data_IF_896754054540
#
_entry.id   IF_896754054540
#
_cell.length_a   1.000
_cell.length_b   1.000
_cell.length_c   1.000
_cell.angle_alpha   90.00
_cell.angle_beta   90.00
_cell.angle_gamma   90.00
#
_symmetry.space_group_name_H-M   'P 1'
#
loop_
_entity.id
_entity.type
_entity.pdbx_description
1 polymer ?
#
# COMPACT_ATOMS: atom_id res chain seq x y z
N UNK A 1 -27.22 -14.36 -12.99
CA UNK A 1 -28.19 -13.30 -13.48
C UNK A 1 -26.76 -12.72 -13.70
N UNK A 2 -26.52 -12.72 -15.41
CA UNK A 2 -25.24 -11.78 -15.84
C UNK A 2 -25.98 -10.53 -16.09
N UNK A 3 -25.11 -9.09 -15.34
CA UNK A 3 -25.77 -8.05 -15.13
C UNK A 3 -25.61 -7.25 -16.53
N UNK A 4 -26.65 -7.03 -16.63
CA UNK A 4 -26.98 -6.08 -18.03
C UNK A 4 -26.01 -5.30 -18.48
N UNK A 5 -25.02 -5.27 -19.53
CA UNK A 5 -24.03 -4.36 -19.81
C UNK A 5 -24.81 -2.54 -19.94
N UNK A 6 -24.51 -2.09 -19.32
CA UNK A 6 -25.31 -0.38 -19.66
C UNK A 6 -25.32 -0.17 -20.78
N UNK A 7 -26.17 0.23 -20.88
CA UNK A 7 -26.05 0.74 -22.36
C UNK A 7 -25.74 1.69 -22.39
N UNK A 8 -24.80 2.29 -23.19
CA UNK A 8 -24.09 3.67 -23.91
C UNK A 8 -24.89 4.26 -24.21
N UNK A 9 -24.93 6.08 -23.32
CA UNK A 9 -25.48 7.29 -24.06
C UNK A 9 -25.08 7.60 -24.95
N UNK A 10 -25.75 7.77 -26.24
CA UNK A 10 -24.82 8.23 -27.36
C UNK A 10 -24.82 9.75 -26.72
N UNK A 11 -23.58 10.03 -26.10
CA UNK A 11 -22.97 11.57 -26.37
C UNK A 11 -22.82 11.78 -27.74
N UNK A 12 -22.39 13.22 -27.83
CA UNK A 12 -22.59 13.99 -29.35
C UNK A 12 -20.84 13.62 -29.32
N UNK A 13 -20.77 13.49 -30.38
CA UNK A 13 -19.37 12.75 -31.41
C UNK A 13 -18.82 13.85 -32.15
N UNK A 14 -17.45 14.30 -31.98
CA UNK A 14 -17.18 15.36 -31.89
C UNK A 14 -15.96 15.51 -33.16
N UNK A 15 -15.90 13.76 -33.93
CA UNK A 15 -14.41 13.58 -34.32
C UNK A 15 -13.98 14.04 -36.12
N UNK A 16 -15.05 15.22 -36.03
CA UNK A 16 -14.64 15.97 -37.47
C UNK A 16 -14.53 17.54 -37.04
N UNK A 17 -14.32 18.17 -35.68
CA UNK A 17 -14.65 19.60 -35.51
C UNK A 17 -13.00 20.04 -35.29
N UNK A 18 -12.37 20.48 -35.94
CA UNK A 18 -10.90 21.12 -35.90
C UNK A 18 -11.38 22.52 -35.70
N UNK A 19 -10.18 23.04 -34.51
CA UNK A 19 -10.10 24.12 -33.72
C UNK A 19 -11.32 25.06 -33.68
N UNK A 20 -12.68 24.44 -32.75
CA UNK A 20 -13.36 25.32 -32.13
C UNK A 20 -13.54 24.81 -30.88
N UNK A 21 -14.67 25.61 -30.81
CA UNK A 21 -15.14 25.83 -29.17
C UNK A 21 -16.35 25.47 -29.35
N UNK A 22 -16.46 24.19 -28.33
CA UNK A 22 -17.85 23.48 -28.46
C UNK A 22 -18.11 23.57 -26.62
N UNK A 23 -19.65 24.46 -26.85
CA UNK A 23 -20.48 24.51 -25.72
C UNK A 23 -20.89 23.05 -25.11
N UNK A 24 -20.63 22.77 -24.09
CA UNK A 24 -20.73 21.20 -23.84
C UNK A 24 -21.89 21.99 -22.57
N UNK A 25 -22.69 20.71 -21.76
CA UNK A 25 -23.80 20.89 -20.59
C UNK A 25 -24.08 19.23 -20.60
N UNK A 26 -23.94 19.17 -19.30
CA UNK A 26 -24.49 17.80 -18.97
C UNK A 26 -25.67 17.74 -18.38
N UNK A 27 -26.88 17.00 -19.27
CA UNK A 27 -28.88 16.99 -18.61
C UNK A 27 -28.24 15.78 -17.21
N UNK A 28 -28.12 16.40 -16.31
CA UNK A 28 -27.98 15.93 -14.81
C UNK A 28 -29.10 14.78 -14.28
N UNK A 29 -30.64 14.68 -15.39
CA UNK A 29 -31.20 13.74 -15.26
C UNK A 29 -30.92 12.27 -16.10
N UNK A 30 -30.10 12.18 -16.66
CA UNK A 30 -29.77 11.32 -17.80
C UNK A 30 -28.63 10.77 -17.13
N UNK A 31 -27.91 11.33 -16.23
CA UNK A 31 -26.76 10.57 -15.86
C UNK A 31 -27.07 9.28 -14.90
N UNK A 32 -27.26 7.99 -15.18
CA UNK A 32 -27.04 6.87 -14.06
C UNK A 32 -25.42 6.81 -13.50
N UNK A 33 -25.75 7.19 -12.12
CA UNK A 33 -24.65 6.72 -11.35
C UNK A 33 -24.09 5.66 -11.30
N UNK A 34 -22.69 5.44 -11.54
CA UNK A 34 -21.82 4.00 -11.48
C UNK A 34 -21.44 3.82 -13.38
N UNK A 35 -22.09 4.85 -13.77
CA UNK A 35 -21.69 4.51 -15.58
C UNK A 35 -20.97 5.18 -16.00
N UNK A 36 -19.58 5.23 -16.91
CA UNK A 36 -18.71 5.88 -17.53
C UNK A 36 -19.38 6.11 -18.85
N UNK A 37 -19.01 7.54 -19.32
CA UNK A 37 -19.72 8.12 -20.52
C UNK A 37 -18.27 8.50 -21.23
N UNK A 38 -17.93 8.40 -22.32
CA UNK A 38 -16.84 8.72 -23.09
C UNK A 38 -16.92 9.56 -24.66
N UNK A 39 -16.59 10.30 -24.51
CA UNK A 39 -16.44 11.35 -25.35
C UNK A 39 -15.48 11.06 -26.85
N UNK A 40 -15.30 11.01 -27.69
CA UNK A 40 -13.85 10.99 -28.48
C UNK A 40 -14.17 12.47 -29.29
N UNK A 41 -12.37 13.02 -29.36
CA UNK A 41 -12.75 14.51 -29.36
C UNK A 41 -11.56 14.40 -30.25
N UNK A 42 -11.42 15.80 -31.29
CA UNK A 42 -10.65 15.76 -32.73
C UNK A 42 -9.68 16.65 -31.89
N UNK A 43 -8.47 16.53 -32.27
CA UNK A 43 -6.62 17.32 -31.54
C UNK A 43 -7.41 18.88 -31.86
N UNK A 44 -7.11 19.79 -30.80
CA UNK A 44 -7.26 21.44 -30.71
C UNK A 44 -8.44 21.37 -30.09
N UNK A 45 -9.10 20.48 -29.64
CA UNK A 45 -10.72 20.97 -29.23
C UNK A 45 -10.75 22.25 -28.02
N UNK A 46 -11.54 23.08 -27.66
CA UNK A 46 -11.89 23.59 -26.59
C UNK A 46 -13.08 22.88 -26.24
N UNK A 47 -13.62 22.78 -25.21
CA UNK A 47 -14.62 22.32 -24.54
C UNK A 47 -14.87 23.72 -23.91
N UNK A 48 -16.13 23.94 -23.61
CA UNK A 48 -16.53 25.21 -22.89
C UNK A 48 -17.65 24.85 -22.21
N UNK A 49 -17.42 24.73 -20.38
CA UNK A 49 -18.43 23.93 -19.48
C UNK A 49 -19.34 24.90 -19.65
N UNK A 50 -20.62 24.98 -19.74
CA UNK A 50 -22.11 25.65 -19.10
C UNK A 50 -22.39 25.54 -17.69
N UNK A 51 -22.05 24.17 -17.24
CA UNK A 51 -22.17 23.50 -15.59
C UNK A 51 -21.28 23.10 -14.90
N UNK A 52 -21.53 22.68 -14.04
CA UNK A 52 -20.41 21.33 -13.15
C UNK A 52 -19.99 20.19 -13.84
N UNK A 53 -20.22 19.66 -15.04
CA UNK A 53 -20.23 18.58 -15.90
C UNK A 53 -20.38 17.78 -14.92
N UNK A 54 -19.64 16.48 -14.76
CA UNK A 54 -20.15 15.34 -13.92
C UNK A 54 -18.49 14.47 -13.65
N UNK A 55 -18.06 13.36 -12.83
CA UNK A 55 -17.19 12.57 -12.31
C UNK A 55 -17.08 11.54 -13.42
N UNK A 56 -18.20 11.40 -13.49
CA UNK A 56 -18.43 9.92 -14.76
C UNK A 56 -18.40 10.22 -16.41
N UNK A 57 -17.78 11.80 -16.67
CA UNK A 57 -17.58 12.19 -18.31
C UNK A 57 -16.33 12.34 -18.49
N UNK A 58 -15.66 12.19 -19.48
CA UNK A 58 -14.88 11.35 -20.02
C UNK A 58 -14.60 11.83 -21.31
N UNK A 59 -13.24 12.81 -21.76
CA UNK A 59 -13.28 13.13 -23.12
C UNK A 59 -12.08 11.89 -23.47
N UNK A 60 -12.30 11.22 -24.28
CA UNK A 60 -11.39 10.54 -25.32
C UNK A 60 -10.59 10.73 -26.38
N UNK A 61 -9.11 10.99 -26.12
CA UNK A 61 -8.23 11.50 -27.14
C UNK A 61 -7.86 10.30 -28.23
N UNK A 62 -8.04 10.09 -29.49
CA UNK A 62 -7.29 9.19 -30.38
C UNK A 62 -6.31 9.48 -31.48
N UNK A 63 -5.39 10.86 -30.99
CA UNK A 63 -4.39 11.42 -31.61
C UNK A 63 -3.28 10.62 -30.95
N UNK A 64 -1.71 10.28 -31.60
CA UNK A 64 -0.90 10.51 -31.14
C UNK A 64 -0.21 11.52 -30.09
N UNK A 65 -0.65 12.70 -30.65
CA UNK A 65 -0.44 13.97 -30.02
C UNK A 65 -2.01 14.64 -30.16
N UNK A 66 -2.11 15.33 -29.30
CA UNK A 66 -3.33 16.09 -29.04
C UNK A 66 -3.19 16.89 -28.14
N UNK A 67 -4.52 18.42 -28.36
CA UNK A 67 -4.27 19.49 -26.85
C UNK A 67 -5.97 19.38 -26.88
N UNK A 68 -6.57 19.31 -26.04
CA UNK A 68 -7.80 19.55 -25.34
C UNK A 68 -7.77 21.05 -24.35
N UNK A 69 -8.54 21.77 -24.55
CA UNK A 69 -8.66 22.83 -23.50
C UNK A 69 -9.95 22.58 -23.07
N UNK A 70 -10.02 22.81 -21.92
CA UNK A 70 -11.14 23.09 -20.75
C UNK A 70 -11.15 24.56 -20.57
N UNK A 71 -12.07 25.12 -20.44
CA UNK A 71 -13.03 26.20 -20.36
C UNK A 71 -13.99 26.28 -19.43
N UNK A 72 -14.65 27.11 -19.05
CA UNK A 72 -16.08 27.89 -18.11
C UNK A 72 -16.60 28.84 -18.58
N UNK A 73 -17.92 29.26 -18.94
CA UNK A 73 -18.78 30.68 -18.48
C UNK A 73 -19.02 30.74 -17.53
N UNK A 74 -19.39 29.67 -16.37
CA UNK A 74 -19.32 29.81 -14.69
C UNK A 74 -19.00 30.68 -13.71
N UNK A 75 -19.28 31.71 -13.91
CA UNK A 75 -18.80 32.76 -12.76
C UNK A 75 -19.02 32.31 -11.33
N UNK A 76 -20.22 30.75 -11.28
CA UNK A 76 -20.04 30.63 -9.81
C UNK A 76 -19.05 30.06 -9.16
N UNK A 77 -17.84 29.92 -9.51
CA UNK A 77 -17.23 29.20 -9.03
C UNK A 77 -17.12 27.61 -8.35
N UNK A 78 -18.16 26.97 -8.89
CA UNK A 78 -18.65 25.39 -8.35
C UNK A 78 -17.86 24.90 -9.08
N UNK A 79 -17.46 23.43 -8.66
CA UNK A 79 -16.02 22.71 -9.38
C UNK A 79 -16.97 22.30 -10.53
N UNK A 80 -16.20 22.30 -11.26
CA UNK A 80 -16.23 21.36 -12.76
C UNK A 80 -15.64 19.89 -12.49
N UNK A 81 -16.34 19.28 -12.91
CA UNK A 81 -15.61 17.59 -12.74
C UNK A 81 -16.03 17.12 -14.57
N UNK A 82 -14.86 16.83 -14.44
CA UNK A 82 -14.78 15.99 -15.99
C UNK A 82 -13.43 14.80 -16.33
N UNK A 83 -13.45 14.37 -17.31
CA UNK A 83 -12.11 13.34 -17.01
C UNK A 83 -11.21 13.39 -18.53
N UNK A 84 -10.29 12.76 -18.49
CA UNK A 84 -9.77 12.32 -20.07
C UNK A 84 -9.45 11.07 -19.84
N UNK A 85 -9.30 10.16 -21.18
CA UNK A 85 -8.60 9.30 -21.53
C UNK A 85 -7.75 9.43 -22.43
N UNK A 86 -6.49 9.64 -21.75
CA UNK A 86 -4.74 9.87 -23.15
C UNK A 86 -4.81 8.81 -24.03
N UNK A 87 -4.24 9.03 -25.03
CA UNK A 87 -4.20 8.19 -26.01
C UNK A 87 -2.82 7.57 -25.75
N UNK A 88 -3.13 6.15 -25.39
CA UNK A 88 -1.74 4.87 -25.48
C UNK A 88 -0.98 5.18 -26.46
N UNK A 89 0.36 4.65 -25.59
CA UNK A 89 1.93 5.90 -26.08
C UNK A 89 2.40 7.09 -26.84
N UNK A 90 0.48 7.76 -26.81
CA UNK A 90 0.44 9.23 -27.33
C UNK A 90 0.55 10.14 -25.94
N UNK A 91 0.82 11.68 -26.46
CA UNK A 91 0.90 12.27 -25.84
C UNK A 91 0.08 13.66 -25.61
N UNK A 92 -0.93 13.62 -24.54
CA UNK A 92 -2.21 14.27 -24.44
C UNK A 92 -1.98 15.38 -23.81
N UNK A 93 -1.93 16.86 -24.17
CA UNK A 93 -1.48 18.18 -23.58
C UNK A 93 -3.05 18.39 -22.84
N UNK A 94 -3.63 18.94 -21.09
CA UNK A 94 -4.77 19.16 -21.29
C UNK A 94 -4.40 20.54 -20.87
N UNK A 95 -5.21 21.60 -21.52
CA UNK A 95 -5.06 23.02 -20.89
C UNK A 95 -6.23 23.33 -20.14
N UNK A 96 -6.00 23.73 -18.70
CA UNK A 96 -7.18 24.12 -17.90
C UNK A 96 -7.16 25.00 -17.92
N UNK A 97 -8.10 26.56 -17.99
CA UNK A 97 -8.32 28.16 -17.92
C UNK A 97 -9.27 28.34 -16.79
N UNK A 98 -10.02 27.64 -15.79
CA UNK A 98 -10.56 28.08 -14.62
C UNK A 98 -9.57 27.41 -13.83
N UNK A 99 -10.18 27.78 -12.20
CA UNK A 99 -9.48 27.18 -11.21
C UNK A 99 -10.44 26.06 -10.34
N UNK A 100 -11.59 26.26 -10.57
CA UNK A 100 -12.95 25.42 -10.50
C UNK A 100 -12.80 24.24 -11.39
N UNK A 101 -11.66 24.03 -11.79
CA UNK A 101 -12.01 22.37 -12.90
C UNK A 101 -11.40 21.40 -11.51
N UNK A 102 -12.08 20.32 -11.89
CA UNK A 102 -11.52 18.82 -11.14
C UNK A 102 -11.24 17.62 -12.24
N UNK A 103 -10.20 17.45 -12.36
CA UNK A 103 -9.88 16.56 -13.45
C UNK A 103 -9.61 14.98 -12.77
N UNK A 104 -10.55 14.29 -13.56
CA UNK A 104 -10.33 12.93 -13.65
C UNK A 104 -9.48 12.11 -14.82
N UNK A 105 -8.83 10.80 -14.66
CA UNK A 105 -7.51 10.85 -15.51
C UNK A 105 -7.93 9.25 -15.53
N UNK A 106 -8.19 8.36 -16.91
CA UNK A 106 -8.11 7.57 -16.96
C UNK A 106 -7.47 6.70 -18.12
N UNK A 107 -6.97 4.76 -17.73
CA UNK A 107 -6.17 4.87 -19.24
C UNK A 107 -4.56 4.74 -18.92
N UNK A 108 -4.17 4.86 -20.00
CA UNK A 108 -2.28 5.04 -20.29
C UNK A 108 -2.08 6.08 -21.31
N UNK A 109 -0.56 6.48 -21.44
CA UNK A 109 0.41 7.68 -22.24
C UNK A 109 0.78 8.31 -20.99
N UNK A 110 0.83 9.42 -21.99
CA UNK A 110 1.58 10.91 -21.22
C UNK A 110 0.37 11.85 -21.29
N UNK A 111 0.26 12.93 -19.97
CA UNK A 111 -0.57 13.87 -19.93
C UNK A 111 0.25 14.37 -19.33
N UNK A 112 0.14 15.96 -20.51
CA UNK A 112 1.04 17.42 -20.45
C UNK A 112 -0.64 18.39 -19.55
N UNK A 113 -0.27 18.64 -18.07
CA UNK A 113 -1.24 19.23 -17.83
C UNK A 113 -0.69 20.85 -18.07
N UNK A 114 -1.70 22.09 -18.43
CA UNK A 114 -1.05 23.13 -18.37
C UNK A 114 -2.29 23.92 -18.61
N UNK A 115 -1.68 25.76 -18.68
CA UNK A 115 -2.73 26.63 -18.75
C UNK A 115 -2.15 27.88 -19.31
N UNK A 116 -2.86 28.45 -19.53
CA UNK A 116 -2.48 30.11 -20.35
C UNK A 116 -3.12 31.18 -18.90
N UNK A 117 -3.64 30.27 -18.08
CA UNK A 117 -3.76 31.48 -16.91
C UNK A 117 -2.82 32.02 -15.93
N UNK A 118 -2.95 32.49 -16.04
CA UNK A 118 -1.46 33.60 -14.84
C UNK A 118 -1.94 32.78 -13.32
N UNK A 119 -3.21 33.60 -13.57
CA UNK A 119 -4.20 33.51 -12.31
C UNK A 119 -3.79 32.24 -11.21
N UNK A 120 -3.87 30.76 -12.09
CA UNK A 120 -4.16 29.56 -11.56
C UNK A 120 -2.64 29.18 -10.93
N UNK A 121 -3.38 28.92 -9.81
CA UNK A 121 -2.46 28.44 -8.31
C UNK A 121 -1.70 27.19 -8.53
N UNK A 122 -3.00 26.23 -9.30
CA UNK A 122 -2.61 25.02 -9.23
C UNK A 122 -3.81 24.21 -9.67
N UNK A 123 -3.16 23.05 -10.21
CA UNK A 123 -4.06 21.75 -11.14
C UNK A 123 -4.31 20.81 -9.81
N UNK A 124 -6.18 21.04 -9.90
CA UNK A 124 -6.75 19.83 -9.33
C UNK A 124 -7.17 18.40 -10.53
N UNK A 125 -6.73 17.20 -9.45
CA UNK A 125 -7.09 16.24 -9.96
C UNK A 125 -7.70 15.48 -8.73
N UNK A 126 -9.35 14.80 -8.84
CA UNK A 126 -9.86 14.19 -8.56
C UNK A 126 -9.32 13.08 -8.07
N UNK A 127 -9.54 11.86 -9.18
CA UNK A 127 -8.94 11.30 -9.43
C UNK A 127 -8.26 10.32 -10.55
N UNK A 128 -7.18 9.69 -10.50
CA UNK A 128 -6.63 8.60 -11.27
C UNK A 128 -6.67 7.51 -10.91
N UNK A 129 -7.43 6.62 -12.17
CA UNK A 129 -7.52 5.37 -11.54
C UNK A 129 -7.08 4.28 -13.07
N UNK A 130 -6.01 3.70 -12.97
CA UNK A 130 -5.28 2.67 -13.51
C UNK A 130 -5.87 1.64 -13.28
N UNK A 131 -5.91 0.69 -14.21
CA UNK A 131 -6.31 -0.60 -14.39
C UNK A 131 -5.14 -1.89 -15.28
N UNK A 132 -4.99 -3.09 -15.01
CA UNK A 132 -4.19 -3.44 -15.66
C UNK A 132 -2.84 -3.61 -15.72
N UNK A 133 -2.48 -3.49 -17.15
CA UNK A 133 -0.92 -2.85 -16.83
C UNK A 133 -0.72 -1.66 -17.36
N UNK A 134 -1.60 -0.57 -17.53
CA UNK A 134 -1.91 1.17 -17.85
C UNK A 134 -0.52 1.71 -17.10
N UNK A 135 0.25 2.26 -18.04
CA UNK A 135 1.01 3.17 -17.58
C UNK A 135 1.01 4.37 -17.65
N UNK A 136 0.75 5.58 -17.01
CA UNK A 136 0.62 6.87 -17.33
C UNK A 136 1.55 8.00 -16.80
N UNK A 137 1.95 8.74 -17.68
CA UNK A 137 2.66 9.83 -16.55
C UNK A 137 2.16 11.26 -16.90
N UNK A 138 2.57 11.41 -15.84
CA UNK A 138 2.08 12.70 -15.84
C UNK A 138 2.94 14.44 -15.34
N UNK A 139 2.69 15.34 -15.74
CA UNK A 139 3.52 16.38 -15.47
C UNK A 139 2.83 17.83 -16.14
N UNK A 140 3.22 18.97 -15.15
CA UNK A 140 2.56 19.69 -15.36
C UNK A 140 3.77 20.85 -16.38
N UNK A 141 3.03 21.33 -17.68
CA UNK A 141 3.81 22.31 -18.41
C UNK A 141 4.25 23.91 -17.87
N UNK A 142 3.44 23.65 -16.77
CA UNK A 142 3.49 25.23 -15.99
C UNK A 142 3.85 25.08 -15.07
N UNK A 143 6.08 25.53 -14.78
CA UNK A 143 7.12 24.70 -13.44
C UNK A 143 6.43 25.10 -12.08
N UNK A 144 5.58 26.65 -12.48
CA UNK A 144 5.34 27.12 -10.96
C UNK A 144 4.22 26.78 -10.53
N UNK A 145 3.07 26.00 -11.21
CA UNK A 145 1.75 25.43 -11.18
C UNK A 145 1.47 23.81 -10.60
N UNK A 146 1.99 23.54 -9.17
CA UNK A 146 1.61 22.70 -8.55
C UNK A 146 0.32 21.67 -8.75
N UNK A 147 0.50 20.01 -8.59
CA UNK A 147 -1.05 19.37 -9.05
C UNK A 147 -0.91 18.48 -7.70
N UNK A 148 -2.17 18.85 -7.65
CA UNK A 148 -2.76 18.00 -6.65
C UNK A 148 -3.75 17.02 -6.95
N UNK A 149 -3.01 15.87 -6.89
CA UNK A 149 -4.36 14.20 -7.23
C UNK A 149 -4.53 14.33 -5.50
N UNK A 150 -5.84 13.81 -5.85
CA UNK A 150 -6.78 13.39 -4.40
C UNK A 150 -6.49 12.27 -4.22
N UNK A 151 -7.07 11.60 -5.30
CA UNK A 151 -7.03 9.58 -5.05
C UNK A 151 -5.82 9.01 -6.60
N UNK A 152 -5.25 8.32 -6.40
CA UNK A 152 -4.91 7.26 -7.00
C UNK A 152 -5.18 6.00 -6.45
N UNK A 153 -5.93 5.33 -7.59
CA UNK A 153 -6.39 4.06 -7.49
C UNK A 153 -5.70 3.43 -9.23
N UNK A 154 -5.13 1.97 -8.23
CA UNK A 154 -4.61 1.07 -8.97
C UNK A 154 -4.94 -0.30 -8.72
N UNK A 155 -5.32 -1.08 -9.67
CA UNK A 155 -5.92 -2.61 -9.92
C UNK A 155 -4.93 -2.86 -10.71
N UNK A 156 -4.52 -4.17 -10.64
CA UNK A 156 -3.55 -5.30 -10.93
C UNK A 156 -2.01 -5.09 -10.78
N UNK A 157 -1.62 -4.41 -12.48
CA UNK A 157 -0.09 -4.20 -12.32
C UNK A 157 0.61 -2.96 -12.83
N UNK A 158 -0.40 -1.76 -13.16
CA UNK A 158 0.11 -0.23 -12.83
C UNK A 158 1.30 0.32 -12.92
N UNK A 159 1.53 1.15 -13.67
CA UNK A 159 2.76 1.83 -13.53
C UNK A 159 2.15 3.61 -13.20
N UNK A 160 2.73 4.03 -12.31
CA UNK A 160 2.42 5.28 -12.60
C UNK A 160 3.66 6.58 -12.29
N UNK A 161 4.20 7.15 -12.69
CA UNK A 161 4.92 8.40 -13.11
C UNK A 161 4.33 9.95 -12.37
N UNK A 162 5.07 10.70 -11.84
CA UNK A 162 5.17 11.80 -11.65
C UNK A 162 5.78 12.47 -12.35
N UNK A 163 5.98 12.84 -13.63
CA UNK A 163 7.23 13.32 -14.22
C UNK A 163 7.73 15.08 -13.98
N UNK A 164 6.90 15.21 -12.44
CA UNK A 164 7.46 16.95 -12.22
C UNK A 164 7.28 16.38 -10.47
N UNK A 165 8.89 17.46 -9.86
CA UNK A 165 9.19 17.79 -8.13
C UNK A 165 8.07 18.01 -7.83
N UNK A 166 6.79 19.18 -8.32
CA UNK A 166 5.59 18.93 -7.51
C UNK A 166 4.42 18.80 -7.89
N UNK A 167 4.13 17.36 -7.67
CA UNK A 167 3.22 16.50 -7.72
C UNK A 167 2.95 16.07 -6.61
N UNK A 168 1.73 16.24 -5.40
CA UNK A 168 1.10 15.70 -4.70
C UNK A 168 0.15 14.91 -4.35
N UNK A 169 0.11 14.04 -3.63
CA UNK A 169 -1.15 12.56 -3.94
C UNK A 169 -1.70 12.56 -2.46
N UNK A 170 -2.68 12.89 -2.55
CA UNK A 170 -3.41 12.63 -0.93
C UNK A 170 -3.34 11.41 -0.49
N UNK A 171 -4.22 10.66 -1.49
CA UNK A 171 -4.52 8.89 -1.41
C UNK A 171 -3.90 8.16 -2.31
N UNK A 172 -3.40 7.18 -1.92
CA UNK A 172 -3.31 6.15 -2.72
C UNK A 172 -3.82 4.98 -2.29
N UNK A 173 -4.66 4.39 -3.24
CA UNK A 173 -5.83 3.57 -3.21
C UNK A 173 -5.24 2.15 -4.05
N UNK A 174 -4.47 1.04 -3.59
CA UNK A 174 -4.10 -0.16 -4.60
C UNK A 174 -5.13 -1.60 -3.66
N UNK A 175 -5.86 -1.46 -4.99
CA UNK A 175 -6.50 -2.94 -4.69
C UNK A 175 -5.59 -4.44 -4.69
N UNK A 176 -6.60 -5.12 -4.16
CA UNK A 176 -6.42 -6.31 -3.26
C UNK A 176 -5.27 -7.55 -4.71
N UNK A 177 -4.74 -7.97 -4.47
CA UNK A 177 -3.63 -8.96 -5.21
C UNK A 177 -2.91 -8.06 -6.35
N UNK A 178 -2.95 -6.14 -6.41
CA UNK A 178 -2.27 -6.06 -7.28
C UNK A 178 -0.90 -5.32 -6.85
N UNK A 179 -0.21 -5.45 -7.69
CA UNK A 179 1.65 -5.27 -7.83
C UNK A 179 1.94 -3.98 -8.58
N UNK A 180 1.46 -2.76 -8.27
CA UNK A 180 1.67 -1.10 -9.39
C UNK A 180 3.15 -0.78 -8.67
N UNK A 181 3.62 -0.19 -9.50
CA UNK A 181 4.77 1.17 -9.42
C UNK A 181 4.56 1.84 -9.45
N UNK A 182 4.82 2.98 -8.51
CA UNK A 182 4.80 4.59 -8.23
C UNK A 182 6.34 4.92 -8.47
N UNK A 183 6.45 5.91 -8.94
CA UNK A 183 7.46 6.99 -8.69
C UNK A 183 7.33 8.44 -9.07
N UNK A 184 7.98 9.13 -8.73
CA UNK A 184 8.86 10.60 -8.55
C UNK A 184 7.42 11.57 -8.24
N UNK A 185 6.73 10.67 -7.33
CA UNK A 185 6.10 11.91 -6.31
C UNK A 185 5.71 11.70 -4.74
N UNK A 186 5.08 12.91 -4.41
CA UNK A 186 4.69 13.24 -2.91
C UNK A 186 3.93 12.91 -2.32
N UNK A 187 3.42 12.14 -1.01
CA UNK A 187 2.01 11.01 -0.56
C UNK A 187 2.00 12.40 0.74
N UNK A 188 0.83 12.68 0.73
CA UNK A 188 0.36 13.71 1.93
C UNK A 188 -0.42 12.95 2.94
N UNK A 189 -1.14 12.03 2.53
CA UNK A 189 -2.41 11.98 3.52
C UNK A 189 -2.24 10.47 4.21
N UNK A 190 -2.80 9.49 3.13
CA UNK A 190 -2.67 8.09 2.88
C UNK A 190 -2.72 6.89 2.00
N UNK A 191 -2.03 6.18 2.49
CA UNK A 191 -1.72 4.49 1.59
C UNK A 191 -2.61 4.10 1.88
N UNK A 192 -3.51 3.05 1.22
CA UNK A 192 -4.35 2.29 1.64
C UNK A 192 -4.17 0.91 0.73
N UNK A 193 -3.53 -0.28 1.42
CA UNK A 193 -2.76 -1.44 0.28
C UNK A 193 -3.95 -2.33 1.07
N UNK A 194 -4.61 -3.06 -0.08
CA UNK A 194 -5.86 -4.02 -0.19
C UNK A 194 -4.91 -5.14 0.44
N UNK A 195 -5.49 -6.39 0.17
CA UNK A 195 -5.32 -7.82 1.03
C UNK A 195 -4.24 -8.27 -0.11
N UNK A 196 -2.64 -9.21 0.25
CA UNK A 196 -1.86 -9.66 -0.91
C UNK A 196 -1.31 -8.66 -1.62
N UNK A 197 -1.90 -7.06 -1.28
CA UNK A 197 -0.81 -6.26 -2.33
C UNK A 197 0.56 -5.94 -1.93
N UNK A 198 1.50 -5.93 -3.64
CA UNK A 198 2.54 -5.39 -2.91
C UNK A 198 2.97 -3.94 -4.03
N UNK A 199 2.79 -2.93 -3.30
CA UNK A 199 2.87 -1.54 -3.61
C UNK A 199 4.93 -1.29 -4.06
N UNK A 200 4.94 -1.01 -4.93
CA UNK A 200 6.88 -0.90 -5.52
C UNK A 200 6.96 0.30 -5.74
N UNK A 201 7.62 1.27 -4.69
CA UNK A 201 7.51 2.34 -4.51
C UNK A 201 9.45 2.54 -5.83
N UNK A 202 9.31 3.38 -6.49
CA UNK A 202 10.18 3.20 -7.36
C UNK A 202 11.32 4.77 -7.19
N UNK A 203 11.66 5.28 -7.67
CA UNK A 203 12.73 6.33 -7.71
C UNK A 203 11.82 7.30 -7.37
N UNK A 204 12.80 8.43 -6.05
CA UNK A 204 11.99 9.58 -5.69
C UNK A 204 10.85 9.57 -5.01
N UNK A 205 9.82 9.01 -4.34
CA UNK A 205 8.41 8.39 -4.29
C UNK A 205 9.06 9.36 -2.34
N UNK A 206 8.49 10.45 -1.93
CA UNK A 206 8.50 10.73 -0.31
C UNK A 206 7.04 10.29 -0.35
N UNK A 207 7.13 9.17 1.05
CA UNK A 207 5.98 9.13 1.96
C UNK A 207 5.86 9.62 3.49
N UNK A 208 7.46 10.37 4.02
CA UNK A 208 7.33 11.09 5.12
C UNK A 208 6.11 11.89 5.94
N UNK A 209 5.03 12.51 5.32
CA UNK A 209 3.59 12.56 5.77
C UNK A 209 2.70 11.88 5.80
N UNK A 210 2.75 10.83 5.18
CA UNK A 210 1.13 9.73 4.64
C UNK A 210 1.57 8.87 5.58
N UNK A 211 0.29 8.58 5.96
CA UNK A 211 0.02 7.06 6.93
C UNK A 211 -0.55 5.88 5.60
N UNK A 212 0.07 4.99 6.47
CA UNK A 212 -0.30 4.01 5.45
C UNK A 212 -0.81 2.95 6.39
N UNK A 213 -2.11 2.24 5.93
CA UNK A 213 -3.11 1.63 6.82
C UNK A 213 -3.24 0.42 5.86
N UNK A 214 -2.98 -1.24 6.07
CA UNK A 214 -2.43 -2.06 5.77
C UNK A 214 -3.94 -3.39 6.15
N UNK A 215 -5.02 -3.40 4.91
CA UNK A 215 -5.88 -3.81 5.24
C UNK A 215 -5.30 -5.46 5.21
N UNK A 216 -6.20 -5.72 6.43
CA UNK A 216 -5.74 -7.55 7.02
C UNK A 216 -6.81 -8.25 6.88
N UNK A 217 -6.47 -9.78 6.81
CA UNK A 217 -7.69 -10.62 6.58
C UNK A 217 -7.19 -11.78 7.63
N UNK A 218 -7.86 -12.57 8.80
CA UNK A 218 -7.48 -13.38 9.55
C UNK A 218 -7.27 -14.75 8.75
N UNK A 219 -8.03 -15.06 7.42
CA UNK A 219 -7.70 -16.13 6.76
C UNK A 219 -7.24 -16.12 5.77
N UNK A 220 -6.47 -14.85 5.86
CA UNK A 220 -5.29 -14.65 4.65
C UNK A 220 -4.30 -14.67 4.92
N UNK A 221 -2.97 -15.66 4.98
CA UNK A 221 -1.66 -15.28 5.35
C UNK A 221 -1.09 -14.58 3.99
N UNK A 222 -0.76 -13.28 4.24
CA UNK A 222 -0.07 -12.62 2.57
C UNK A 222 1.34 -12.89 2.90
N UNK A 223 2.15 -13.22 1.65
CA UNK A 223 3.14 -13.88 1.66
C UNK A 223 3.81 -12.73 0.59
N UNK A 224 3.74 -11.62 0.61
CA UNK A 224 4.02 -10.54 0.14
C UNK A 224 4.32 -9.35 0.57
N UNK A 225 4.83 -8.18 0.64
CA UNK A 225 5.61 -7.45 1.07
C UNK A 225 4.73 -6.53 0.97
N UNK A 226 3.51 -5.54 1.91
CA UNK A 226 3.12 -4.43 1.56
C UNK A 226 3.80 -3.26 0.37
N UNK A 227 4.60 -3.11 1.01
CA UNK A 227 5.68 -2.38 0.13
C UNK A 227 6.83 -3.18 0.00
N UNK A 228 7.63 -2.26 -2.00
CA UNK A 228 8.43 -3.24 -2.58
C UNK A 228 9.36 -1.61 -2.71
N UNK A 229 10.42 -1.90 -3.41
CA UNK A 229 11.40 -0.97 -4.38
C UNK A 229 12.44 -0.25 -3.26
N UNK A 230 12.47 1.17 -3.55
CA UNK A 230 13.31 1.92 -3.10
C UNK A 230 12.37 2.67 -1.81
N UNK A 231 12.57 2.04 -0.73
CA UNK A 231 12.51 2.10 0.88
C UNK A 231 13.43 2.64 1.76
N UNK A 232 13.39 3.99 1.35
CA UNK A 232 14.15 4.90 1.55
C UNK A 232 13.62 5.69 2.91
N UNK A 233 12.44 6.37 2.76
CA UNK A 233 11.79 6.57 3.61
C UNK A 233 10.41 6.14 4.17
N UNK A 234 10.46 5.76 5.78
CA UNK A 234 9.26 5.40 6.30
C UNK A 234 7.87 6.26 6.12
N UNK A 235 6.71 5.63 6.42
CA UNK A 235 6.05 7.10 6.33
C UNK A 235 5.28 7.55 8.04
N UNK A 236 4.94 8.23 7.88
CA UNK A 236 4.76 8.87 9.37
C UNK A 236 4.22 7.79 10.61
N UNK A 237 3.36 6.75 9.54
CA UNK A 237 2.73 5.51 10.33
C UNK A 237 2.42 4.82 10.19
N UNK A 238 2.85 3.38 10.46
CA UNK A 238 1.50 2.28 9.67
C UNK A 238 0.51 2.03 10.58
N UNK A 239 -0.69 1.62 10.06
CA UNK A 239 -1.79 1.14 11.38
C UNK A 239 -2.02 -0.55 9.86
N UNK A 240 -3.05 -1.29 10.83
CA UNK A 240 -3.94 -1.89 10.25
C UNK A 240 -5.22 -2.19 10.50
N UNK A 241 -6.01 -2.37 9.24
CA UNK A 241 -7.81 -2.54 9.68
C UNK A 241 -7.40 -4.03 9.12
N UNK A 242 -8.71 -4.35 10.16
CA UNK A 242 -9.55 -5.77 10.00
C UNK A 242 -10.46 -5.45 8.54
N UNK A 243 -10.42 -6.46 7.44
CA UNK A 243 -11.16 -6.27 6.15
C UNK A 243 -11.88 -7.47 6.46
N UNK A 244 -13.08 -7.25 6.27
CA UNK A 244 -14.35 -8.65 6.11
C UNK A 244 -13.94 -9.03 4.45
N UNK A 245 -13.80 -10.30 3.89
CA UNK A 245 -13.72 -10.83 2.44
C UNK A 245 -15.19 -11.53 2.37
N UNK A 246 -16.21 -11.08 1.86
CA UNK A 246 -17.40 -11.97 1.51
C UNK A 246 -17.87 -13.02 2.67
N UNK A 247 -18.20 -12.73 3.91
CA UNK A 247 -18.01 -13.64 4.92
C UNK A 247 -19.11 -14.69 4.67
N UNK A 248 -18.83 -16.23 3.48
CA UNK A 248 -19.37 -17.00 3.86
C UNK A 248 -19.34 -17.77 5.21
N UNK A 249 -20.14 -18.09 6.17
CA UNK A 249 -20.23 -18.42 7.53
C UNK A 249 -19.09 -19.71 7.69
N UNK A 250 -18.12 -19.48 7.04
CA UNK A 250 -17.35 -20.78 7.72
C UNK A 250 -17.17 -20.90 8.93
N UNK A 251 -18.09 -21.95 9.82
CA UNK A 251 -17.46 -22.29 11.25
C UNK A 251 -16.44 -22.91 11.15
N UNK A 252 -15.41 -22.40 11.16
CA UNK A 252 -13.78 -23.26 11.11
C UNK A 252 -13.61 -22.49 12.65
N UNK A 253 -13.68 -23.39 13.28
CA UNK A 253 -13.03 -23.31 15.23
C UNK A 253 -11.74 -23.08 14.45
N UNK A 254 -11.29 -21.71 15.27
CA UNK A 254 -9.70 -21.19 14.89
C UNK A 254 -9.47 -21.95 16.35
N UNK A 255 -8.33 -22.78 15.62
CA UNK A 255 -7.64 -23.87 16.76
C UNK A 255 -6.21 -22.43 17.49
N UNK A 256 -6.52 -22.01 18.44
CA UNK A 256 -6.03 -21.10 19.17
C UNK A 256 -4.33 -20.80 19.18
N UNK A 257 -4.35 -21.71 18.47
CA UNK A 257 -2.64 -21.97 18.59
C UNK A 257 -1.80 -21.13 17.00
N UNK A 258 -2.85 -20.73 15.71
CA UNK A 258 -2.30 -20.21 14.43
C UNK A 258 -1.62 -18.84 14.94
N UNK A 259 -0.47 -18.68 14.72
CA UNK A 259 0.42 -17.69 14.54
C UNK A 259 0.30 -17.05 13.26
N UNK A 260 0.28 -15.77 12.62
CA UNK A 260 -0.73 -14.61 12.08
C UNK A 260 0.74 -14.12 12.05
N UNK A 261 1.30 -14.35 10.80
CA UNK A 261 2.33 -13.20 10.01
C UNK A 261 2.47 -12.36 8.67
N UNK A 262 2.88 -11.15 8.44
CA UNK A 262 2.47 -10.49 7.79
C UNK A 262 4.33 -10.00 7.25
N UNK A 263 4.10 -9.57 5.83
CA UNK A 263 5.38 -8.82 5.63
C UNK A 263 4.94 -7.25 4.98
N UNK A 264 5.53 -6.26 5.99
CA UNK A 264 5.36 -5.33 5.42
C UNK A 264 6.18 -4.54 4.20
N UNK A 265 7.28 -4.52 4.90
CA UNK A 265 8.56 -3.95 3.99
C UNK A 265 9.68 -4.76 3.51
N UNK A 266 9.63 -4.94 2.21
CA UNK A 266 11.16 -5.79 1.93
C UNK A 266 11.86 -4.90 1.43
N UNK A 267 13.35 -5.17 2.02
CA UNK A 267 14.48 -4.49 1.57
C UNK A 267 14.68 -3.31 2.09
N UNK A 268 13.80 -2.59 3.14
CA UNK A 268 13.54 -1.61 3.72
C UNK A 268 15.52 -0.96 4.62
N UNK A 269 15.74 0.23 3.88
CA UNK A 269 17.29 0.80 4.07
C UNK A 269 17.53 1.00 5.55
N UNK A 270 16.40 1.38 6.17
CA UNK A 270 16.66 1.37 7.60
C UNK A 270 15.09 0.58 8.37
N UNK A 271 15.31 -0.64 8.58
CA UNK A 271 14.04 -1.18 8.94
C UNK A 271 13.99 -0.95 10.25
N UNK A 272 15.11 -0.21 11.44
CA UNK A 272 14.57 0.32 12.45
C UNK A 272 14.34 1.44 12.35
N UNK A 273 14.06 2.14 11.97
CA UNK A 273 12.81 3.34 11.35
C UNK A 273 11.66 2.91 10.88
N UNK A 274 11.68 1.89 10.06
CA UNK A 274 10.21 1.43 9.59
C UNK A 274 9.76 0.85 10.69
N UNK A 275 10.61 -0.34 11.85
CA UNK A 275 9.68 -1.27 12.66
C UNK A 275 8.91 0.14 13.79
N UNK A 276 9.86 0.95 13.99
CA UNK A 276 9.01 2.12 14.95
C UNK A 276 8.43 2.93 15.06
N UNK A 277 7.67 3.04 13.38
CA UNK A 277 6.26 3.62 13.32
C UNK A 277 4.99 2.96 13.18
N UNK A 278 5.15 1.46 13.36
CA UNK A 278 4.28 0.46 13.02
C UNK A 278 3.26 0.47 14.43
N UNK A 279 1.83 1.14 14.30
CA UNK A 279 1.39 1.16 15.43
C UNK A 279 0.34 -0.01 15.64
N UNK A 280 0.15 -1.09 16.19
CA UNK A 280 -0.53 -2.06 16.63
C UNK A 280 -1.38 -2.14 16.98
N UNK A 281 -2.04 -0.64 17.50
CA UNK A 281 -3.65 -0.97 18.61
C UNK A 281 -4.64 -1.22 17.02
N UNK A 282 -5.19 -1.89 17.66
CA UNK A 282 -6.50 -2.31 17.20
C UNK A 282 -6.28 -3.43 16.40
N UNK A 283 -5.13 -3.97 16.26
CA UNK A 283 -5.07 -5.10 15.53
C UNK A 283 -4.59 -6.30 16.17
N UNK A 284 -4.60 -7.89 15.38
CA UNK A 284 -4.24 -8.85 16.17
C UNK A 284 -2.57 -8.31 16.28
N UNK A 285 -1.80 -8.16 15.67
CA UNK A 285 -0.37 -8.39 15.54
C UNK A 285 0.05 -7.53 17.08
N UNK A 286 1.20 -8.29 17.59
CA UNK A 286 1.82 -8.02 18.83
C UNK A 286 3.11 -7.74 18.95
N UNK A 287 3.91 -7.84 18.14
CA UNK A 287 5.23 -7.24 17.51
C UNK A 287 5.49 -7.28 16.51
N UNK A 288 6.40 -6.14 16.08
CA UNK A 288 6.76 -5.76 14.77
C UNK A 288 8.36 -6.25 14.83
N UNK A 289 9.22 -6.99 13.92
CA UNK A 289 10.60 -7.62 13.72
C UNK A 289 11.34 -7.35 12.37
N UNK A 290 12.48 -6.86 12.52
CA UNK A 290 13.26 -7.00 11.76
C UNK A 290 14.14 -8.17 11.30
N UNK A 291 13.46 -8.89 10.11
CA UNK A 291 14.48 -10.51 10.23
C UNK A 291 14.58 -10.40 9.06
N UNK A 292 15.75 -11.78 8.66
CA UNK A 292 16.02 -12.05 7.18
C UNK A 292 15.63 -12.81 6.78
N UNK A 293 15.28 -13.11 5.52
CA UNK A 293 14.47 -14.22 4.54
C UNK A 293 15.69 -14.60 4.62
N UNK A 294 14.73 -16.38 3.56
CA UNK A 294 15.98 -17.11 3.16
C UNK A 294 16.78 -16.76 2.39
N UNK A 295 16.96 -15.72 1.74
CA UNK A 295 18.04 -14.89 0.76
C UNK A 295 18.69 -13.96 0.88
N UNK A 296 18.67 -13.93 2.52
CA UNK A 296 19.10 -12.53 3.22
C UNK A 296 18.47 -11.57 3.01
N UNK A 297 17.17 -11.54 2.43
CA UNK A 297 16.94 -10.05 2.23
C UNK A 297 15.94 -10.15 3.77
N UNK A 298 16.51 -8.63 3.99
CA UNK A 298 15.94 -7.92 5.24
C UNK A 298 14.20 -7.74 4.56
N UNK A 299 13.44 -8.12 5.73
CA UNK A 299 11.97 -7.60 5.95
C UNK A 299 11.41 -7.44 7.25
N UNK A 300 10.76 -6.29 7.58
CA UNK A 300 10.04 -5.88 8.22
C UNK A 300 8.73 -7.04 8.22
N UNK A 301 8.30 -7.57 9.78
CA UNK A 301 7.47 -8.59 9.52
C UNK A 301 6.83 -8.31 10.67
N UNK A 302 5.07 -8.52 11.00
CA UNK A 302 4.36 -8.33 12.21
C UNK A 302 3.83 -9.51 12.68
N UNK A 303 3.51 -10.12 13.79
CA UNK A 303 3.43 -11.23 14.23
C UNK A 303 2.24 -11.46 15.30
N UNK A 304 0.92 -11.95 15.59
CA UNK A 304 0.02 -12.13 16.54
C UNK A 304 0.86 -12.79 17.60
N UNK A 305 1.47 -13.01 17.33
CA UNK A 305 2.22 -14.18 18.84
C UNK A 305 3.09 -12.63 19.55
N UNK A 306 2.73 -13.04 21.24
CA UNK A 306 3.32 -13.06 21.79
C UNK A 306 4.55 -12.65 21.96
N UNK A 307 5.68 -11.93 22.06
CA UNK A 307 7.11 -12.65 21.96
C UNK A 307 7.32 -12.69 23.61
N UNK A 308 7.05 -13.79 23.53
CA UNK A 308 7.50 -14.81 24.80
C UNK A 308 8.44 -14.66 25.07
N UNK A 309 8.93 -13.74 26.07
CA UNK A 309 9.81 -12.66 26.89
C UNK A 309 10.62 -14.25 27.50
N UNK A 310 10.56 -15.37 27.58
CA UNK A 310 10.42 -16.87 28.34
C UNK A 310 12.15 -17.24 27.71
N UNK A 311 13.05 -15.88 27.04
CA UNK A 311 14.19 -16.04 27.09
C UNK A 311 14.57 -16.24 28.66
N UNK A 312 14.63 -16.06 29.64
CA UNK A 312 15.10 -16.31 30.84
C UNK A 312 16.39 -15.27 30.85
N UNK A 313 16.02 -14.14 31.48
CA UNK A 313 17.10 -13.48 31.07
C UNK A 313 18.60 -13.61 31.51
N UNK A 314 19.89 -13.39 31.45
CA UNK A 314 20.98 -13.69 31.63
C UNK A 314 20.86 -13.86 32.80
N UNK A 315 20.31 -12.85 33.60
CA UNK A 315 20.13 -13.47 35.21
C UNK A 315 19.11 -14.40 36.39
N UNK A 316 18.53 -15.21 35.68
CA UNK A 316 18.25 -16.15 35.95
C UNK A 316 18.55 -17.44 35.83
N UNK A 317 19.36 -17.53 34.76
CA UNK A 317 19.97 -18.60 33.94
C UNK A 317 21.46 -18.87 34.82
N UNK A 318 22.06 -17.22 34.87
CA UNK A 318 23.11 -17.15 35.98
C UNK A 318 23.08 -17.32 37.51
N UNK A 319 21.95 -16.98 38.00
CA UNK A 319 21.60 -17.52 39.15
C UNK A 319 21.14 -18.93 39.60
N UNK A 320 20.42 -19.97 38.53
CA UNK A 320 20.39 -21.36 38.85
C UNK A 320 22.17 -22.07 38.67
N UNK A 321 22.65 -21.69 37.53
CA UNK A 321 23.99 -22.16 38.03
C UNK A 321 24.89 -21.84 39.21
N UNK A 322 24.78 -20.56 39.66
CA UNK A 322 25.37 -19.99 40.91
C UNK A 322 25.01 -20.74 42.35
N UNK A 323 23.32 -21.08 42.07
CA UNK A 323 22.80 -21.90 43.27
C UNK A 323 23.33 -23.34 43.11
N UNK A 324 23.37 -24.15 41.72
CA UNK A 324 24.20 -25.25 41.88
C UNK A 324 25.67 -25.43 42.43
N UNK A 325 26.59 -24.30 42.51
CA UNK A 325 27.69 -24.61 42.74
C UNK A 325 28.00 -24.49 43.80
N UNK A 326 26.88 -23.92 45.09
CA UNK A 326 26.86 -23.42 46.55
C UNK A 326 26.94 -25.11 46.93
N UNK A 327 25.46 -25.45 46.54
CA UNK A 327 25.15 -26.86 46.92
C UNK A 327 26.20 -27.49 46.66
N UNK A 328 26.65 -27.86 45.85
CA UNK A 328 27.80 -28.94 45.50
C UNK A 328 29.34 -28.80 46.36
N UNK A 329 29.30 -27.38 46.53
CA UNK A 329 30.67 -27.48 47.74
C UNK A 329 30.12 -27.42 49.15
N UNK A 330 28.95 -27.47 49.83
CA UNK A 330 28.19 -27.61 50.80
C UNK A 330 27.93 -29.30 50.85
N UNK A 331 27.87 -30.06 50.02
CA UNK A 331 27.52 -31.67 50.09
C UNK A 331 29.38 -31.83 50.22
N UNK A 332 30.16 -31.80 49.15
CA UNK A 332 31.79 -31.95 49.44
C UNK A 332 32.05 -31.60 50.58
N UNK A 333 31.66 -29.98 51.31
CA UNK A 333 32.15 -29.64 52.68
C UNK A 333 31.90 -30.82 53.89
N UNK A 334 30.11 -31.42 53.71
CA UNK A 334 30.11 -32.30 54.65
C UNK A 334 30.22 -33.38 54.66
N UNK A 335 30.15 -34.20 53.35
CA UNK A 335 31.46 -35.72 53.32
C UNK A 335 32.82 -35.28 53.83
N UNK A 336 33.62 -34.38 53.59
CA UNK A 336 34.97 -34.27 54.23
C UNK A 336 34.79 -33.88 55.52
N UNK A 337 34.07 -33.49 56.10
CA UNK A 337 33.41 -33.09 57.55
C UNK A 337 33.51 -34.98 57.89
N UNK A 338 32.52 -34.85 57.43
CA UNK A 338 31.91 -36.61 57.81
C UNK A 338 33.38 -38.02 58.20
N UNK A 339 34.28 -37.43 56.57
CA UNK A 339 35.26 -38.72 56.51
C UNK A 339 36.43 -38.19 57.66
N UNK A 340 36.24 -36.87 57.92
CA UNK A 340 37.91 -36.95 58.57
C UNK A 340 37.20 -37.25 60.57
N UNK A 341 35.68 -36.88 60.58
CA UNK A 341 35.30 -37.26 61.90
C UNK A 341 34.94 -39.15 62.11
N UNK A 342 34.56 -39.27 60.97
CA UNK A 342 34.77 -40.79 61.07
C UNK A 342 35.94 -41.42 60.84
N UNK A 343 36.96 -41.79 61.37
CA UNK A 343 37.99 -42.88 61.48
C UNK A 343 36.93 -44.31 61.27
N UNK A 344 35.46 -44.58 60.50
CA UNK A 344 34.82 -45.31 60.21
C UNK A 344 35.09 -46.02 59.13
N UNK A 345 35.94 -47.00 58.80
CA UNK A 345 36.05 -48.23 57.46
C UNK A 345 34.47 -47.91 56.86
N UNK A 346 34.04 -47.79 55.92
CA UNK A 346 33.43 -47.97 55.06
C UNK A 346 33.78 -49.24 54.08
N UNK A 347 33.80 -50.35 54.20
CA UNK A 347 33.40 -51.63 53.78
C UNK A 347 32.57 -51.38 52.87
N UNK A 348 32.67 -50.90 52.04
CA UNK A 348 31.97 -51.40 50.64
C UNK A 348 32.55 -52.97 49.83
N UNK A 349 30.57 -53.84 50.65
CA UNK A 349 30.60 -54.63 50.08
C UNK A 349 29.98 -55.24 49.02
N UNK A 350 31.02 -54.76 48.03
CA UNK A 350 29.81 -55.38 46.23
C UNK A 350 29.26 -56.24 46.37
N UNK A 351 28.02 -56.03 46.52
CA UNK A 351 26.76 -57.34 45.68
C UNK A 351 26.85 -56.82 44.47
N UNK A 352 27.47 -57.69 43.29
CA UNK A 352 27.70 -57.94 42.38
C UNK A 352 25.30 -58.73 42.06
N UNK A 353 25.06 -58.03 41.51
CA UNK A 353 23.75 -58.30 41.23
C UNK A 353 24.04 -58.60 39.86
N UNK A 354 24.50 -59.87 39.38
CA UNK A 354 24.13 -60.56 37.69
C UNK A 354 22.60 -60.69 37.70
N UNK A 355 22.45 -60.34 36.78
CA UNK A 355 20.68 -60.94 36.72
C UNK A 355 20.77 -60.60 35.24
N UNK A 356 20.86 -61.87 34.23
CA UNK A 356 20.61 -61.51 32.70
C UNK A 356 19.65 -61.77 32.84
N UNK A 357 18.72 -60.90 31.84
CA UNK A 357 17.73 -61.56 30.92
C UNK A 357 17.53 -59.94 29.94
N UNK A 358 17.00 -60.48 28.58
CA UNK A 358 17.25 -61.49 27.70
C UNK A 358 16.76 -61.10 26.06
N UNK A 359 16.98 -61.64 25.25
CA UNK A 359 16.55 -61.06 23.90
C UNK A 359 15.26 -61.59 23.62
N UNK A 360 14.39 -60.44 22.85
CA UNK A 360 13.58 -61.11 22.27
C UNK A 360 12.97 -60.18 20.99
N UNK A 361 12.92 -60.47 20.04
CA UNK A 361 13.23 -60.32 18.48
C UNK A 361 11.59 -59.31 18.55
#
# INVERSE_FOLDING_TARGET
MTPNKPEDIKLPIFDNVVNKTVEFSVNKSEIIQGNHYSVSVANNLTIQFQDEGSNNLYFKVNYESAVITFTSTNDDKRPINTGIIPTTNGVTTVNIENDNFNLNIRGDGFVNIATSNQNLTAFNISNVLLEQNESLVIKSKNENVPIYLSNLELYNSPYFKANSSDLHIYNIIVQQGSTPTVEDCIVLKEIITGLNTSLNLGQNVNLSSAVSCILYNTGIVSERAAFTGNLSNPPSKIIFRLTQINTVLADGETTDDTEYKMIIAENPRDCKAWRNIVDMTGSIYQTAKCEKNQQGITQLVVSSKKQNKNKLGAGPIAGIAIACVVVVAVIVGVTVYISRKSNLSLGIESTIYESEDSIAI
#
